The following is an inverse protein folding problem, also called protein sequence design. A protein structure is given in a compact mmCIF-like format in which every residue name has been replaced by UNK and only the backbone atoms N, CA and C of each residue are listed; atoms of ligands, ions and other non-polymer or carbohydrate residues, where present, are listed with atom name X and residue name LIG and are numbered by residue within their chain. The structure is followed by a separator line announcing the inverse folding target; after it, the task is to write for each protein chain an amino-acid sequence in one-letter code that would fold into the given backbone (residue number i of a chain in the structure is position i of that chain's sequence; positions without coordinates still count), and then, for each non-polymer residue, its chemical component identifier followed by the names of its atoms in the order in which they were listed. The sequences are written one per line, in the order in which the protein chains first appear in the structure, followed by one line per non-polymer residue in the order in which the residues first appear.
data_IF_411888464068
#
_entry.id   IF_411888464068
#
_cell.length_a   1.000
_cell.length_b   1.000
_cell.length_c   1.000
_cell.angle_alpha   90.00
_cell.angle_beta   90.00
_cell.angle_gamma   90.00
#
_symmetry.space_group_name_H-M   'P 1'
#
loop_
_entity.id
_entity.type
_entity.pdbx_description
1 polymer ?
#
# COMPACT_ATOMS: atom_id res chain seq x y z
N UNK A 1 -5.80 -14.45 -16.98
CA UNK A 1 -5.02 -13.78 -16.09
C UNK A 1 -6.01 -12.32 -16.29
N UNK A 2 -7.01 -12.48 -14.85
CA UNK A 2 -8.04 -11.11 -15.28
C UNK A 2 -7.35 -10.18 -14.60
N UNK A 3 -7.80 -8.81 -15.17
CA UNK A 3 -6.71 -7.63 -14.71
C UNK A 3 -5.50 -7.45 -15.59
N UNK A 4 -4.76 -8.38 -16.59
CA UNK A 4 -3.98 -7.73 -17.15
C UNK A 4 -4.33 -6.49 -18.77
N UNK A 5 -3.89 -5.35 -18.61
CA UNK A 5 -4.36 -4.22 -19.62
C UNK A 5 -4.42 -5.53 -21.42
N UNK A 6 -4.83 -5.19 -22.47
CA UNK A 6 -5.14 -5.77 -23.26
C UNK A 6 -3.69 -5.65 -24.19
N UNK A 7 -3.22 -4.40 -24.11
CA UNK A 7 -1.63 -3.92 -24.47
C UNK A 7 -0.61 -4.95 -24.01
N UNK A 8 -0.69 -5.31 -22.63
CA UNK A 8 0.16 -6.09 -22.00
C UNK A 8 -0.14 -7.55 -22.42
N UNK A 9 -1.22 -7.78 -22.83
CA UNK A 9 -1.52 -9.59 -22.77
C UNK A 9 -1.23 -9.54 -24.68
N UNK A 10 -0.71 -8.69 -25.25
CA UNK A 10 -0.74 -8.71 -27.42
C UNK A 10 1.07 -8.58 -26.87
N UNK A 11 1.56 -7.24 -26.07
CA UNK A 11 3.22 -8.11 -25.81
C UNK A 11 3.61 -9.39 -25.21
N UNK A 12 2.60 -9.52 -24.40
CA UNK A 12 2.89 -11.30 -23.60
C UNK A 12 3.02 -12.40 -24.96
N UNK A 13 1.94 -12.39 -25.73
CA UNK A 13 1.69 -13.35 -27.21
C UNK A 13 2.16 -12.92 -28.23
N UNK A 14 3.13 -11.66 -28.16
CA UNK A 14 4.44 -11.31 -29.09
C UNK A 14 5.49 -11.84 -28.89
N UNK A 15 6.15 -11.82 -27.51
CA UNK A 15 7.01 -12.49 -27.08
C UNK A 15 7.02 -14.25 -26.98
N UNK A 16 5.98 -15.02 -27.01
CA UNK A 16 5.25 -16.34 -27.24
C UNK A 16 6.46 -16.73 -28.37
N UNK A 17 7.04 -18.16 -27.94
CA UNK A 17 7.43 -19.10 -28.70
C UNK A 17 6.29 -19.64 -29.85
N UNK A 18 6.72 -20.30 -30.79
CA UNK A 18 5.91 -21.17 -31.53
C UNK A 18 5.09 -22.27 -30.80
N UNK A 19 5.93 -23.11 -30.16
CA UNK A 19 5.13 -24.23 -29.09
C UNK A 19 4.40 -23.86 -28.10
N UNK A 20 4.77 -22.64 -27.58
CA UNK A 20 3.93 -22.03 -26.43
C UNK A 20 2.40 -21.29 -26.97
N UNK A 21 2.68 -20.84 -28.37
CA UNK A 21 1.33 -20.38 -29.05
C UNK A 21 0.30 -21.82 -29.59
N UNK A 22 0.91 -22.61 -29.99
CA UNK A 22 0.57 -23.83 -30.42
C UNK A 22 -0.25 -24.69 -28.49
N UNK A 23 0.35 -24.25 -27.70
CA UNK A 23 -0.27 -24.68 -26.14
C UNK A 23 -1.17 -24.12 -26.24
N UNK A 24 -1.42 -22.52 -25.99
CA UNK A 24 -2.43 -22.01 -25.74
C UNK A 24 -3.99 -22.28 -27.01
N UNK A 25 -3.29 -22.31 -28.14
CA UNK A 25 -4.40 -22.47 -29.06
C UNK A 25 -5.04 -24.02 -28.88
N UNK A 26 -4.12 -25.32 -28.36
CA UNK A 26 -4.98 -26.35 -28.05
C UNK A 26 -5.58 -26.31 -26.76
N UNK A 27 -5.06 -25.62 -25.48
CA UNK A 27 -6.08 -25.61 -23.92
C UNK A 27 -5.36 -24.20 -23.93
N UNK A 28 -6.87 -23.14 -24.40
CA UNK A 28 -6.82 -21.60 -23.98
C UNK A 28 -6.50 -21.61 -22.06
N UNK A 29 -7.21 -22.40 -21.58
CA UNK A 29 -7.37 -22.41 -19.91
C UNK A 29 -5.77 -22.41 -19.39
N UNK A 30 -5.15 -23.18 -19.80
CA UNK A 30 -3.63 -23.68 -19.76
C UNK A 30 -2.58 -22.80 -20.41
N UNK A 31 -2.05 -21.52 -19.53
CA UNK A 31 -0.82 -20.92 -19.95
C UNK A 31 0.44 -21.58 -19.53
N UNK A 32 1.48 -21.36 -20.50
CA UNK A 32 2.72 -22.30 -20.55
C UNK A 32 3.06 -21.40 -19.21
N UNK A 33 4.31 -21.97 -18.72
CA UNK A 33 4.67 -21.74 -17.30
C UNK A 33 5.87 -19.88 -17.69
N UNK A 34 6.23 -19.62 -18.61
CA UNK A 34 7.04 -18.74 -18.70
C UNK A 34 6.26 -17.50 -18.53
N UNK A 35 4.61 -17.39 -19.91
CA UNK A 35 4.19 -16.77 -20.28
C UNK A 35 3.69 -16.17 -18.89
N UNK A 36 2.99 -17.21 -18.08
CA UNK A 36 2.41 -17.01 -16.73
C UNK A 36 3.22 -16.31 -15.53
N UNK A 37 4.66 -16.59 -15.63
CA UNK A 37 5.60 -15.72 -14.65
C UNK A 37 5.79 -14.19 -14.96
N UNK A 38 6.08 -14.24 -16.41
CA UNK A 38 5.84 -12.79 -17.30
C UNK A 38 4.87 -11.74 -17.21
N UNK A 39 3.50 -12.62 -17.18
CA UNK A 39 1.92 -11.71 -16.50
C UNK A 39 1.98 -11.54 -15.12
N UNK A 40 2.76 -12.39 -14.47
CA UNK A 40 2.62 -12.15 -12.97
C UNK A 40 3.22 -11.27 -12.74
N UNK A 41 4.50 -10.87 -13.35
CA UNK A 41 5.74 -9.57 -13.31
C UNK A 41 4.79 -8.36 -13.53
N UNK A 42 4.41 -8.16 -14.71
CA UNK A 42 3.79 -7.18 -15.11
C UNK A 42 2.45 -6.85 -13.80
N UNK A 43 1.12 -8.30 -13.89
CA UNK A 43 0.77 -7.27 -12.41
C UNK A 43 0.69 -6.95 -11.40
N UNK A 44 2.02 -7.52 -10.86
CA UNK A 44 2.80 -6.85 -9.47
C UNK A 44 3.40 -5.75 -10.14
N UNK A 45 4.19 -5.23 -11.27
CA UNK A 45 4.11 -3.87 -11.02
C UNK A 45 2.79 -2.68 -11.68
N UNK A 46 2.20 -3.18 -12.15
CA UNK A 46 0.97 -2.44 -12.39
C UNK A 46 0.05 -2.04 -10.99
N UNK A 47 -0.05 -3.33 -10.16
CA UNK A 47 -0.29 -3.32 -8.78
C UNK A 47 0.37 -2.27 -7.73
N UNK A 48 1.72 -1.97 -8.00
CA UNK A 48 2.45 -1.36 -7.23
C UNK A 48 2.44 -0.12 -7.63
N UNK A 49 2.67 0.22 -9.03
CA UNK A 49 2.23 1.55 -9.69
C UNK A 49 0.55 2.08 -9.30
N UNK A 50 -0.39 1.90 -9.64
CA UNK A 50 -1.15 2.18 -8.94
C UNK A 50 -1.80 2.40 -7.41
N UNK A 51 -0.95 1.27 -6.35
CA UNK A 51 -1.17 1.94 -4.95
C UNK A 51 -0.06 2.76 -4.75
N UNK A 52 1.17 3.90 -5.48
CA UNK A 52 2.21 4.68 -5.26
C UNK A 52 1.25 5.93 -6.51
N UNK A 53 0.51 5.69 -7.38
CA UNK A 53 -0.79 6.73 -7.59
C UNK A 53 -1.93 7.22 -6.71
N UNK A 54 -2.50 6.25 -6.05
CA UNK A 54 -3.03 6.23 -4.98
C UNK A 54 -2.55 6.95 -3.86
N UNK A 55 -1.40 7.41 -3.45
CA UNK A 55 -0.77 7.93 -2.26
C UNK A 55 -0.39 9.14 -2.58
N UNK A 56 -0.41 9.56 -4.07
CA UNK A 56 0.35 10.80 -4.52
C UNK A 56 -1.63 11.51 -5.23
N UNK A 57 -2.32 10.90 -5.41
CA UNK A 57 -3.85 11.03 -5.81
C UNK A 57 -4.56 10.91 -4.77
N UNK A 58 -5.48 11.63 -3.84
CA UNK A 58 -6.24 10.49 -3.00
C UNK A 58 -7.33 10.25 -3.50
N UNK A 59 -7.77 10.63 -4.93
CA UNK A 59 -9.03 10.44 -4.98
C UNK A 59 -8.80 8.67 -6.12
N UNK A 60 -7.39 8.44 -6.02
CA UNK A 60 -7.16 7.25 -6.20
C UNK A 60 -6.76 5.77 -5.22
N UNK A 61 -6.88 6.61 -4.17
CA UNK A 61 -6.58 5.49 -3.42
C UNK A 61 -6.93 4.36 -3.28
N UNK A 62 -6.61 3.35 -3.43
CA UNK A 62 -6.89 1.98 -2.68
C UNK A 62 -6.22 1.19 -1.37
N UNK A 63 -6.79 0.34 -1.17
CA UNK A 63 -6.28 -0.39 0.17
C UNK A 63 -4.82 -0.53 0.07
N UNK A 64 -4.63 -1.07 -0.81
CA UNK A 64 -2.40 -1.13 -1.15
C UNK A 64 -1.80 0.29 -1.05
N UNK A 65 -2.68 1.22 -1.17
CA UNK A 65 -2.17 2.45 -1.12
C UNK A 65 -2.22 3.37 0.44
N UNK A 66 -2.77 2.68 1.16
CA UNK A 66 -3.00 2.88 2.00
C UNK A 66 -2.12 2.15 3.23
N UNK A 67 -1.70 0.93 3.31
CA UNK A 67 -0.66 -0.38 3.23
C UNK A 67 0.70 0.40 3.12
N UNK A 68 0.75 1.06 1.75
CA UNK A 68 1.76 1.55 1.11
C UNK A 68 2.52 3.04 2.28
N UNK A 69 1.07 3.10 2.59
CA UNK A 69 0.87 4.71 3.45
C UNK A 69 1.68 4.23 5.02
N UNK A 70 1.40 3.68 5.26
CA UNK A 70 2.06 3.03 7.03
C UNK A 70 3.51 2.43 6.62
N UNK A 71 3.63 1.66 5.89
CA UNK A 71 4.87 0.92 5.62
C UNK A 71 5.79 2.18 5.35
N UNK A 72 5.77 3.43 4.61
CA UNK A 72 6.62 4.20 4.50
C UNK A 72 6.88 5.10 5.29
N UNK A 73 5.47 5.45 6.61
CA UNK A 73 5.67 6.66 7.68
C UNK A 73 6.41 5.58 8.91
N UNK A 74 6.58 4.39 8.82
CA UNK A 74 7.60 3.44 9.54
C UNK A 74 8.73 3.87 9.42
N UNK A 75 8.90 4.30 8.45
CA UNK A 75 10.71 4.41 7.50
C UNK A 75 11.07 5.51 7.72
N UNK A 76 10.55 6.89 7.91
CA UNK A 76 10.42 8.16 8.05
C UNK A 76 11.41 8.09 9.20
N UNK A 77 12.69 9.23 9.21
CA UNK A 77 13.53 9.86 10.10
C UNK A 77 12.85 9.96 11.19
N UNK A 78 13.10 10.01 12.32
CA UNK A 78 12.42 10.34 13.78
C UNK A 78 11.06 9.35 14.29
N UNK A 79 10.68 8.21 13.85
CA UNK A 79 9.83 7.24 14.06
C UNK A 79 10.03 6.98 15.32
N UNK A 80 9.56 7.25 16.33
CA UNK A 80 9.72 6.79 17.58
C UNK A 80 9.97 5.08 18.20
N UNK A 81 9.32 4.39 17.30
CA UNK A 81 9.00 3.02 17.85
C UNK A 81 8.39 3.08 19.21
N UNK A 82 7.65 3.88 19.43
CA UNK A 82 6.62 3.89 20.99
C UNK A 82 5.24 3.62 20.49
N UNK A 83 4.75 3.58 19.47
CA UNK A 83 3.08 3.63 19.09
C UNK A 83 3.02 2.92 18.01
N UNK A 84 2.19 1.80 17.95
CA UNK A 84 1.68 1.16 17.61
C UNK A 84 0.56 1.77 16.90
N UNK A 85 0.85 1.56 15.33
CA UNK A 85 -0.29 2.03 14.09
C UNK A 85 -1.41 0.83 13.71
N UNK A 86 -2.76 1.23 14.05
CA UNK A 86 -3.39 -0.23 12.98
C UNK A 86 -4.17 0.77 12.34
N UNK A 87 -4.34 0.34 10.80
CA UNK A 87 -5.28 0.64 9.66
C UNK A 87 -6.19 -0.09 9.52
N UNK A 88 -7.43 0.17 10.24
CA UNK A 88 -9.14 -1.31 9.70
C UNK A 88 -9.90 -0.59 8.91
N UNK A 89 -10.50 -1.38 7.98
CA UNK A 89 -11.66 -0.99 6.79
C UNK A 89 -13.02 -0.73 7.87
N UNK A 90 -13.45 -0.20 7.95
CA UNK A 90 -14.97 0.59 7.80
C UNK A 90 -15.41 0.18 9.33
N UNK A 91 -14.82 -0.02 9.86
CA UNK A 91 -14.95 0.00 11.67
C UNK A 91 -14.14 -0.53 12.07
N UNK A 92 -13.86 -0.31 13.90
CA UNK A 92 -12.78 -1.13 14.89
C UNK A 92 -12.94 -2.70 14.56
N UNK A 93 -13.88 -3.50 14.50
CA UNK A 93 -13.95 -4.96 13.91
C UNK A 93 -13.34 -5.22 12.73
N UNK A 94 -13.54 -4.17 11.62
CA UNK A 94 -13.42 -4.59 10.29
C UNK A 94 -12.34 -4.82 10.16
N UNK A 95 -11.54 -6.03 8.66
CA UNK A 95 -10.48 -5.84 8.04
C UNK A 95 -9.45 -4.86 8.59
N UNK A 96 -8.39 -5.37 8.95
CA UNK A 96 -7.21 -4.87 9.22
C UNK A 96 -6.46 -4.78 7.82
N UNK A 97 -6.11 -3.61 7.59
CA UNK A 97 -5.28 -3.19 6.20
C UNK A 97 -3.71 -3.21 6.25
N UNK A 98 -3.48 -2.94 7.83
CA UNK A 98 -2.08 -3.05 7.83
C UNK A 98 -2.15 -2.60 9.70
N UNK A 99 -0.65 -2.73 10.39
CA UNK A 99 -0.27 -2.16 11.51
C UNK A 99 1.56 -2.44 11.51
N UNK A 100 1.65 -1.16 12.01
CA UNK A 100 3.41 -0.53 12.41
C UNK A 100 3.54 -0.26 13.61
N UNK A 101 4.86 -0.06 14.15
CA UNK A 101 5.08 0.16 15.51
C UNK A 101 5.51 -1.54 16.00
N UNK A 102 5.95 -1.24 17.23
CA UNK A 102 6.01 -2.42 18.13
C UNK A 102 4.56 -2.78 18.75
N UNK A 103 4.78 -4.17 18.70
CA UNK A 103 4.03 -4.86 19.54
C UNK A 103 2.91 -4.72 20.81
N UNK A 104 3.65 -4.17 21.86
CA UNK A 104 3.81 -3.49 23.16
C UNK A 104 3.67 -1.99 22.91
N UNK A 105 3.49 -1.04 21.99
CA UNK A 105 3.37 -0.09 22.02
C UNK A 105 1.87 0.50 21.86
N UNK A 106 2.21 1.93 22.61
CA UNK A 106 0.46 2.61 22.68
C UNK A 106 -0.17 2.65 21.47
N UNK A 107 -0.95 1.21 21.43
CA UNK A 107 -1.95 1.19 20.17
C UNK A 107 -3.01 2.55 19.74
N UNK A 108 -2.90 2.76 18.53
CA UNK A 108 -3.92 3.77 17.93
C UNK A 108 -4.37 2.94 17.06
N UNK A 109 -5.53 3.04 16.69
CA UNK A 109 -6.24 2.44 15.66
C UNK A 109 -6.93 3.59 14.58
N UNK A 110 -7.08 3.51 13.20
CA UNK A 110 -7.26 4.62 12.33
C UNK A 110 -8.46 3.97 11.78
N UNK A 111 -9.93 4.19 11.27
CA UNK A 111 -10.52 3.45 10.83
C UNK A 111 -10.92 4.16 9.86
N UNK A 112 -10.43 3.32 8.14
CA UNK A 112 -10.85 4.09 7.08
C UNK A 112 -12.35 3.71 6.54
N UNK A 113 -12.95 4.89 6.46
CA UNK A 113 -14.24 4.78 5.20
C UNK A 113 -14.19 5.94 4.39
N UNK A 114 -13.29 5.63 3.59
CA UNK A 114 -13.26 6.99 2.65
C UNK A 114 -14.39 7.75 1.87
N UNK A 115 -14.79 8.72 2.56
CA UNK A 115 -13.35 10.04 2.47
C UNK A 115 -13.30 10.19 3.97
N UNK A 116 -13.72 9.38 4.88
CA UNK A 116 -13.76 9.99 6.52
C UNK A 116 -12.50 8.79 7.01
N UNK A 117 -12.07 9.54 7.58
CA UNK A 117 -11.12 8.23 9.10
C UNK A 117 -11.43 9.14 10.43
N UNK A 118 -11.59 7.78 10.88
CA UNK A 118 -12.29 7.89 12.67
C UNK A 118 -10.52 7.22 13.56
N UNK A 119 -10.12 7.77 14.49
CA UNK A 119 -9.26 7.92 15.31
C UNK A 119 -9.77 7.34 16.46
N UNK A 120 -9.19 6.07 17.22
CA UNK A 120 -9.57 5.69 18.22
C UNK A 120 -8.22 5.13 18.79
N UNK A 121 -8.03 5.19 20.31
CA UNK A 121 -7.00 4.78 21.39
C UNK A 121 -7.17 3.00 21.46
N UNK A 122 -7.13 2.10 22.18
CA UNK A 122 -6.83 0.58 22.92
C UNK A 122 -8.03 0.64 23.28
N UNK A 123 -8.59 1.35 24.21
CA UNK A 123 -9.66 1.02 24.76
C UNK A 123 -11.33 1.49 24.02
N UNK A 124 -10.82 1.88 22.83
CA UNK A 124 -11.88 1.93 21.72
C UNK A 124 -12.65 3.69 21.69
N UNK A 125 -11.70 4.70 22.48
CA UNK A 125 -12.19 5.47 22.80
C UNK A 125 -11.82 6.70 21.67
N UNK A 126 -13.25 7.42 20.71
CA UNK A 126 -12.50 7.86 20.07
C UNK A 126 -12.31 9.43 19.95
N UNK A 127 -11.01 9.51 19.44
CA UNK A 127 -9.95 10.75 19.56
C UNK A 127 -10.49 12.08 18.62
N UNK A 128 -11.01 11.54 17.34
CA UNK A 128 -11.17 12.70 16.17
C UNK A 128 -11.38 11.55 15.30
N UNK A 129 -11.51 12.71 13.77
CA UNK A 129 -11.59 12.51 12.60
C UNK A 129 -10.89 13.36 11.51
N UNK A 130 -10.53 12.77 10.74
CA UNK A 130 -10.18 13.43 9.45
C UNK A 130 -10.67 12.96 8.18
N UNK A 131 -10.73 13.83 6.97
CA UNK A 131 -10.80 13.93 5.62
C UNK A 131 -9.90 13.13 4.69
N UNK A 132 -9.01 13.30 5.82
CA UNK A 132 -7.72 12.57 4.79
C UNK A 132 -7.12 11.11 5.49
N UNK A 133 -6.46 10.48 4.82
CA UNK A 133 -5.49 9.54 5.47
C UNK A 133 -4.41 9.84 5.88
N UNK A 134 -3.74 11.45 5.94
CA UNK A 134 -2.32 12.15 5.85
C UNK A 134 -2.81 12.84 7.69
N UNK A 135 -3.56 13.27 7.65
CA UNK A 135 -4.50 13.96 8.61
C UNK A 135 -4.82 13.00 9.71
N UNK A 136 -5.18 11.89 9.38
CA UNK A 136 -6.05 10.81 9.91
C UNK A 136 -4.27 10.17 10.77
N UNK A 137 -3.54 9.77 10.59
CA UNK A 137 -2.27 9.24 10.41
C UNK A 137 -1.46 10.45 11.94
N UNK A 138 -1.50 11.71 11.36
CA UNK A 138 -1.14 12.62 11.94
C UNK A 138 -1.86 12.72 13.44
N UNK A 139 -3.07 13.06 13.47
CA UNK A 139 -3.95 13.30 14.47
C UNK A 139 -3.68 11.79 15.47
N UNK A 140 -3.44 10.66 14.71
CA UNK A 140 -3.39 9.33 15.77
C UNK A 140 -1.85 9.42 16.78
N UNK A 141 -1.08 10.24 16.28
CA UNK A 141 0.06 9.94 16.96
C UNK A 141 0.44 11.05 17.53
N UNK A 142 0.67 10.78 19.04
CA UNK A 142 1.07 11.61 20.35
C UNK A 142 2.00 12.83 19.67
N UNK A 143 1.55 13.92 19.93
CA UNK A 143 2.34 15.30 19.96
C UNK A 143 3.82 15.42 19.93
N UNK A 144 5.04 14.32 20.97
CA UNK A 144 6.05 14.28 21.05
C UNK A 144 6.13 13.09 19.52
N UNK A 145 5.58 12.09 19.13
CA UNK A 145 6.12 11.43 18.23
C UNK A 145 5.90 12.24 16.89
N UNK A 146 4.65 12.88 16.64
CA UNK A 146 4.46 13.60 15.55
C UNK A 146 5.52 15.08 15.45
N UNK A 147 5.87 15.10 16.41
CA UNK A 147 6.84 16.48 16.66
C UNK A 147 8.75 16.13 15.81
N UNK A 148 8.71 14.77 16.98
CA UNK A 148 9.80 13.72 16.37
C UNK A 148 10.01 13.66 14.97
N UNK A 149 9.20 13.27 14.14
CA UNK A 149 8.51 13.20 12.82
C UNK A 149 8.73 14.18 11.98
N UNK A 150 9.11 15.73 12.75
CA UNK A 150 9.04 16.75 12.36
C UNK A 150 7.34 17.36 11.49
N UNK A 151 6.70 17.22 12.45
CA UNK A 151 5.40 17.52 11.41
C UNK A 151 4.41 18.30 12.55
N UNK A 152 3.62 18.95 11.98
CA UNK A 152 2.50 19.51 13.31
C UNK A 152 1.38 19.03 12.51
N UNK A 153 0.00 18.82 13.52
CA UNK A 153 -1.66 17.82 13.60
C UNK A 153 -2.09 18.57 11.84
N UNK A 154 -1.62 19.55 11.57
CA UNK A 154 -2.49 20.09 10.64
C UNK A 154 -1.67 20.01 8.83
N UNK A 155 -0.75 19.45 9.46
CA UNK A 155 0.38 19.02 8.22
C UNK A 155 0.09 17.92 7.25
N UNK A 156 -0.92 17.43 7.09
CA UNK A 156 -1.76 16.42 6.02
C UNK A 156 -0.87 16.42 4.76
N UNK A 157 -0.93 17.26 4.12
CA UNK A 157 -0.68 17.38 2.75
C UNK A 157 0.79 17.46 2.77
N UNK A 158 1.86 17.75 3.81
CA UNK A 158 3.40 18.16 3.91
C UNK A 158 3.51 16.47 4.22
N UNK A 159 2.74 15.63 4.49
CA UNK A 159 3.02 14.31 5.32
C UNK A 159 2.82 13.26 4.00
N UNK A 160 2.01 13.80 2.88
CA UNK A 160 1.56 12.66 2.05
C UNK A 160 2.93 13.28 0.99
N UNK A 161 3.14 14.57 0.76
CA UNK A 161 4.64 14.89 -0.29
C UNK A 161 5.56 13.99 0.36
N UNK A 162 6.08 14.08 1.77
CA UNK A 162 6.88 13.20 2.13
C UNK A 162 7.37 11.80 2.39
N UNK A 163 5.52 11.18 2.30
CA UNK A 163 5.56 10.07 2.19
C UNK A 163 5.75 9.45 0.56
N UNK A 164 5.19 10.23 -0.49
CA UNK A 164 5.14 10.16 -1.83
C UNK A 164 6.73 10.12 -2.01
N UNK A 165 7.76 11.08 -1.80
CA UNK A 165 8.70 11.24 -1.77
C UNK A 165 9.61 9.92 -1.19
N UNK A 166 9.45 9.44 -0.04
CA UNK A 166 10.47 8.37 0.26
C UNK A 166 10.19 6.93 -0.50
N UNK A 167 8.32 6.79 -0.50
CA UNK A 167 8.23 5.99 -1.46
C UNK A 167 8.62 5.49 -2.69
N UNK A 168 8.97 6.55 -3.59
CA UNK A 168 9.60 6.23 -4.62
C UNK A 168 11.37 5.40 -4.51
N UNK A 169 11.66 5.60 -3.50
CA UNK A 169 13.49 5.31 -3.16
C UNK A 169 13.09 4.13 -2.63
N UNK A 170 12.13 3.56 -2.77
CA UNK A 170 11.66 2.17 -1.59
C UNK A 170 10.33 1.28 -2.21
N UNK A 171 10.74 1.48 -4.18
CA UNK A 171 9.59 0.31 -4.40
C UNK A 171 10.01 -1.00 -4.57
N UNK A 172 11.43 -1.66 -3.77
CA UNK A 172 11.45 -2.84 -3.61
C UNK A 172 10.70 -3.53 -2.76
N UNK A 173 11.37 -2.63 -1.53
CA UNK A 173 10.93 -3.17 -0.04
C UNK A 173 9.16 -2.66 -0.49
N UNK A 174 8.44 -1.81 -0.47
CA UNK A 174 7.02 -1.86 -0.69
C UNK A 174 6.47 -2.91 -1.90
N UNK A 175 7.09 -2.90 -2.65
CA UNK A 175 6.75 -4.53 -3.64
C UNK A 175 6.45 -5.66 -2.37
N UNK A 176 7.39 -6.31 -1.60
CA UNK A 176 7.79 -6.96 -0.85
C UNK A 176 6.37 -7.09 0.87
N UNK A 177 6.49 -5.53 0.84
CA UNK A 177 4.98 -4.83 1.91
C UNK A 177 3.37 -5.46 1.36
N UNK A 178 3.55 -5.46 -0.14
CA UNK A 178 2.33 -5.95 -1.14
C UNK A 178 2.64 -7.16 -1.10
N UNK A 179 3.48 -8.27 -0.38
CA UNK A 179 3.26 -9.69 -0.74
C UNK A 179 3.95 -10.37 -2.33
N UNK A 180 4.23 -9.07 -2.70
CA UNK A 180 4.74 -9.38 -4.45
C UNK A 180 6.08 -10.19 -4.39
N UNK A 181 6.24 -11.01 -5.42
CA UNK A 181 7.03 -11.90 -5.71
C UNK A 181 8.53 -11.69 -6.14
N UNK A 182 9.41 -11.81 -5.30
CA UNK A 182 11.40 -11.46 -6.06
C UNK A 182 10.86 -11.23 -7.67
N UNK A 183 10.92 -10.67 -8.64
CA UNK A 183 11.25 -10.65 -9.99
C UNK A 183 13.02 -11.11 -9.88
N UNK A 184 13.12 -12.10 -9.71
CA UNK A 184 14.43 -13.21 -10.23
C UNK A 184 14.54 -12.93 -11.83
N UNK A 185 15.72 -12.04 -12.23
CA UNK A 185 16.61 -12.40 -12.94
C UNK A 185 16.58 -13.46 -13.67
N UNK A 186 15.94 -13.53 -14.99
CA UNK A 186 16.39 -15.06 -15.64
C UNK A 186 17.76 -15.28 -16.19
#
# INVERSE_FOLDING_TARGET
FPGLPPEVATELASHATPVELESLAADPGRMPLRLAEEARVYLQQARLNQALLGLHEMGLANQDSQRLALQVLQQLPGWSATVRLELRLNSLAGARVDAIGPLDGALKVLVSDPPRYAIFDHAGVHLGTSNTLFEGLLKALPDAERQALGFQIGEGARLGEALCKRARSMRDVLAQALGMQPIRPS
#
